data_IF_810348014471
#
_entry.id   IF_810348014471
#
_cell.length_a   1.000
_cell.length_b   1.000
_cell.length_c   1.000
_cell.angle_alpha   90.00
_cell.angle_beta   90.00
_cell.angle_gamma   90.00
#
_symmetry.space_group_name_H-M   'P 1'
#
loop_
_entity.id
_entity.type
_entity.pdbx_description
1 polymer ?
#
# COMPACT_ATOMS: atom_id res chain seq x y z
N UNK A 1 -4.26 -2.04 17.05
CA UNK A 1 -4.64 -0.82 17.52
C UNK A 1 -5.45 -0.37 17.23
N UNK A 2 -6.50 -0.11 15.91
CA UNK A 2 -7.83 0.21 15.93
C UNK A 2 -9.37 -0.32 16.64
N UNK A 3 -8.73 -1.68 16.97
CA UNK A 3 -9.92 -2.03 18.03
C UNK A 3 -9.84 -1.78 19.11
N UNK A 4 -8.14 -1.15 19.73
CA UNK A 4 -7.84 -0.71 20.71
C UNK A 4 -8.29 0.91 20.98
N UNK A 5 -8.08 1.44 20.10
CA UNK A 5 -8.97 2.83 19.92
C UNK A 5 -10.26 3.17 20.07
N UNK A 6 -10.79 2.01 19.26
CA UNK A 6 -12.30 2.10 19.80
C UNK A 6 -12.93 1.69 20.82
N UNK A 7 -12.37 0.40 21.82
CA UNK A 7 -12.73 0.07 23.10
C UNK A 7 -12.37 1.47 24.12
N UNK A 8 -11.14 1.81 24.01
CA UNK A 8 -10.56 2.89 25.08
C UNK A 8 -11.61 4.21 25.02
N UNK A 9 -12.53 4.10 23.72
CA UNK A 9 -13.23 5.38 23.43
C UNK A 9 -12.28 6.86 22.61
N UNK A 10 -11.40 6.59 22.09
CA UNK A 10 -10.05 7.10 21.64
C UNK A 10 -10.63 7.68 20.10
N UNK A 11 -11.73 7.23 19.51
CA UNK A 11 -12.13 8.00 18.06
C UNK A 11 -12.19 8.76 18.00
N UNK A 12 -12.68 9.49 17.12
CA UNK A 12 -12.99 11.03 16.91
C UNK A 12 -14.32 11.16 15.97
N UNK A 13 -15.43 10.41 16.84
CA UNK A 13 -16.82 10.29 16.12
C UNK A 13 -17.35 11.50 14.98
N UNK A 14 -16.53 12.64 15.37
CA UNK A 14 -17.19 14.12 14.73
C UNK A 14 -16.43 14.21 13.56
N UNK A 15 -15.72 13.71 13.39
CA UNK A 15 -14.60 13.39 11.91
C UNK A 15 -14.97 12.09 10.98
N UNK A 16 -15.37 11.10 11.69
CA UNK A 16 -16.33 9.86 11.14
C UNK A 16 -17.19 10.28 10.28
N UNK A 17 -18.38 10.68 11.39
CA UNK A 17 -19.77 11.48 10.67
C UNK A 17 -19.52 12.33 9.51
N UNK A 18 -18.12 13.43 9.42
CA UNK A 18 -18.55 14.23 8.21
C UNK A 18 -17.57 14.13 7.39
N UNK A 19 -16.45 12.92 7.32
CA UNK A 19 -15.85 12.73 6.67
C UNK A 19 -15.21 11.00 6.20
N UNK A 20 -16.05 10.25 6.50
CA UNK A 20 -15.79 8.85 6.44
C UNK A 20 -16.86 8.13 6.54
N UNK A 21 -17.30 7.65 5.20
CA UNK A 21 -18.27 6.47 4.96
C UNK A 21 -18.20 4.91 6.00
N UNK A 22 -18.37 5.31 6.94
CA UNK A 22 -18.28 3.04 8.05
C UNK A 22 -19.45 2.68 7.38
N UNK A 23 -18.77 1.14 7.17
CA UNK A 23 -19.68 0.46 7.13
C UNK A 23 -20.35 0.12 8.07
N UNK A 24 -21.94 -0.49 7.80
CA UNK A 24 -22.49 -0.31 9.43
C UNK A 24 -22.08 -1.80 10.04
N UNK A 25 -21.52 -2.83 9.64
CA UNK A 25 -20.27 -3.81 10.15
C UNK A 25 -19.07 -3.88 10.39
N UNK A 26 -18.68 -2.58 10.36
CA UNK A 26 -17.25 -2.40 10.23
C UNK A 26 -16.64 -2.53 11.87
N UNK A 27 -17.26 -2.04 12.31
CA UNK A 27 -17.06 -2.24 13.99
C UNK A 27 -16.87 -3.49 14.69
N UNK A 28 -18.11 -4.35 14.25
CA UNK A 28 -17.97 -5.93 14.23
C UNK A 28 -16.96 -6.83 13.96
N UNK A 29 -17.19 -6.67 12.86
CA UNK A 29 -16.20 -7.42 12.08
C UNK A 29 -14.52 -6.93 12.61
N UNK A 30 -14.37 -5.89 13.16
CA UNK A 30 -13.11 -5.80 13.30
C UNK A 30 -12.93 -6.06 14.87
N UNK A 31 -13.75 -6.58 15.71
CA UNK A 31 -13.43 -7.02 16.84
C UNK A 31 -14.19 -8.56 17.14
N UNK A 32 -14.07 -9.12 15.88
CA UNK A 32 -14.61 -10.72 16.19
C UNK A 32 -13.73 -11.45 16.69
N UNK A 33 -12.31 -11.22 16.26
CA UNK A 33 -11.14 -11.94 16.69
C UNK A 33 -10.84 -11.02 18.04
N UNK A 34 -10.28 -11.87 18.65
CA UNK A 34 -9.23 -11.36 20.07
C UNK A 34 -8.23 -10.48 19.63
N UNK A 35 -8.46 -9.22 19.60
CA UNK A 35 -7.87 -8.22 19.74
C UNK A 35 -6.94 -7.70 20.97
N UNK A 36 -6.80 -8.59 22.32
CA UNK A 36 -6.53 -8.15 23.03
C UNK A 36 -4.52 -7.84 22.72
N UNK A 37 -3.99 -7.11 23.69
CA UNK A 37 -2.44 -6.81 23.42
C UNK A 37 -1.51 -7.83 23.58
N UNK A 38 -1.96 -8.87 24.83
CA UNK A 38 -1.24 -10.03 24.41
C UNK A 38 -1.85 -10.73 23.13
N UNK A 39 -2.80 -11.20 22.89
CA UNK A 39 -2.87 -11.86 21.15
C UNK A 39 -1.96 -10.72 20.08
N UNK A 40 -2.27 -9.78 20.02
CA UNK A 40 -1.34 -8.77 19.28
C UNK A 40 0.33 -9.17 19.65
N UNK A 41 0.51 -9.51 20.70
CA UNK A 41 2.38 -9.38 20.74
C UNK A 41 2.28 -10.93 20.48
N UNK A 42 1.90 -11.58 20.88
CA UNK A 42 2.13 -13.15 20.38
C UNK A 42 1.94 -13.14 19.07
N UNK A 43 1.16 -12.93 18.27
CA UNK A 43 1.08 -12.80 16.97
C UNK A 43 2.07 -12.22 15.97
N UNK A 44 2.73 -11.21 16.48
CA UNK A 44 3.61 -9.97 16.39
C UNK A 44 5.43 -10.85 16.57
N UNK A 45 5.20 -11.73 17.39
CA UNK A 45 6.51 -12.02 18.76
C UNK A 45 7.13 -10.66 18.92
N UNK A 46 5.95 -10.25 19.58
CA UNK A 46 6.65 -9.17 20.66
C UNK A 46 6.20 -9.62 21.93
N UNK A 47 6.69 -8.52 23.12
CA UNK A 47 6.92 -8.42 24.65
C UNK A 47 5.33 -7.68 24.68
N UNK A 48 4.05 -7.98 25.33
CA UNK A 48 3.27 -7.88 25.41
C UNK A 48 3.64 -5.72 26.43
N UNK A 49 4.53 -5.70 26.91
CA UNK A 49 4.37 -4.51 27.28
C UNK A 49 4.77 -3.65 26.35
N UNK A 50 5.60 -4.40 25.12
CA UNK A 50 5.92 -3.46 24.78
C UNK A 50 4.59 -2.77 23.43
N UNK A 51 3.61 -3.73 23.29
CA UNK A 51 2.56 -3.85 22.63
C UNK A 51 1.46 -2.30 23.39
N UNK A 52 1.52 -2.88 24.46
CA UNK A 52 1.02 -1.96 25.69
C UNK A 52 1.62 -0.53 25.23
N UNK A 53 2.75 -0.31 25.48
CA UNK A 53 3.34 0.79 25.36
C UNK A 53 3.45 1.51 24.34
N UNK A 54 3.44 0.66 23.40
CA UNK A 54 3.10 1.59 21.64
C UNK A 54 1.45 2.27 21.93
N UNK A 55 0.49 1.32 21.79
CA UNK A 55 -1.15 1.52 21.73
C UNK A 55 -1.00 2.93 22.81
N UNK A 56 -0.50 3.23 24.21
CA UNK A 56 -0.93 3.68 24.51
C UNK A 56 0.09 5.25 24.31
N UNK A 57 1.29 4.78 23.62
CA UNK A 57 2.17 6.35 23.03
C UNK A 57 1.37 6.67 21.67
N UNK A 58 0.50 6.02 21.01
CA UNK A 58 -0.44 6.52 19.73
C UNK A 58 -1.25 7.10 20.56
N UNK A 59 -2.16 6.45 21.23
CA UNK A 59 -3.09 7.17 21.93
C UNK A 59 -2.81 9.01 22.48
N UNK A 60 -2.23 8.60 23.36
CA UNK A 60 -1.80 10.20 24.15
C UNK A 60 -1.35 11.50 23.15
N UNK A 61 -0.58 10.84 21.94
CA UNK A 61 0.00 12.10 20.89
C UNK A 61 -0.85 12.02 19.72
N UNK A 62 -1.79 12.98 19.50
CA UNK A 62 -2.67 13.28 18.82
C UNK A 62 -2.09 13.66 17.63
N UNK A 63 -0.71 14.67 17.66
CA UNK A 63 0.10 15.04 16.31
C UNK A 63 0.98 13.65 15.74
N UNK A 64 0.72 12.65 15.65
CA UNK A 64 1.03 11.53 15.06
C UNK A 64 1.73 11.24 13.61
N UNK A 65 2.76 10.93 13.09
CA UNK A 65 2.94 10.81 11.79
C UNK A 65 3.27 9.03 11.85
N UNK A 66 2.57 8.25 10.97
CA UNK A 66 2.77 7.11 10.32
C UNK A 66 3.30 7.17 9.18
N UNK A 67 5.22 7.01 9.19
CA UNK A 67 5.88 6.37 8.11
C UNK A 67 5.86 5.31 7.64
N UNK A 68 5.70 4.68 6.55
CA UNK A 68 6.26 3.57 5.98
C UNK A 68 6.74 3.40 4.45
N UNK A 69 7.02 2.30 3.86
CA UNK A 69 7.78 2.17 2.73
C UNK A 69 7.64 0.94 2.36
N UNK A 70 8.75 0.55 1.62
CA UNK A 70 8.17 -0.42 0.52
C UNK A 70 8.29 -1.98 1.27
N UNK A 71 8.58 -2.20 2.55
CA UNK A 71 8.25 -3.21 3.25
C UNK A 71 7.29 -3.79 3.94
N UNK A 72 6.36 -2.76 3.87
CA UNK A 72 5.14 -2.62 3.76
C UNK A 72 4.03 -2.76 2.56
N UNK A 73 5.03 -2.23 1.44
CA UNK A 73 3.73 -1.88 0.30
C UNK A 73 4.03 -3.05 -0.52
N UNK A 74 5.35 -3.74 -0.47
CA UNK A 74 5.54 -4.76 -1.43
C UNK A 74 5.27 -6.24 -0.73
N UNK A 75 4.38 -6.23 -0.09
CA UNK A 75 4.21 -7.38 0.57
C UNK A 75 2.99 -8.35 0.02
N UNK A 76 2.58 -9.30 0.05
CA UNK A 76 1.03 -10.19 -0.19
C UNK A 76 0.32 -10.11 0.63
N UNK A 77 0.13 -8.74 2.01
CA UNK A 77 -0.67 -8.28 2.35
C UNK A 77 -0.70 -6.62 2.39
N UNK A 78 -0.15 -6.60 1.44
CA UNK A 78 0.36 -4.78 1.33
C UNK A 78 -1.05 -3.53 1.09
N UNK A 79 -2.25 -3.70 0.82
CA UNK A 79 -3.04 -3.19 0.47
C UNK A 79 -3.54 -2.87 1.77
N UNK A 80 -3.36 -4.71 2.96
CA UNK A 80 -4.51 -4.11 3.69
C UNK A 80 -3.87 -3.81 5.27
N UNK A 81 -2.03 -3.93 4.74
CA UNK A 81 -1.28 -3.00 5.63
C UNK A 81 -1.54 -1.40 5.48
N UNK A 82 -1.44 -1.25 4.27
CA UNK A 82 -1.53 0.17 4.30
C UNK A 82 -3.17 0.75 5.13
N UNK A 83 -3.90 -0.15 4.15
CA UNK A 83 -5.74 0.32 4.80
C UNK A 83 -5.74 0.11 6.15
N UNK A 84 -4.85 -0.40 6.69
CA UNK A 84 -5.04 -0.57 8.32
C UNK A 84 -4.51 0.64 9.02
N UNK A 85 -3.19 1.30 8.58
CA UNK A 85 -2.83 2.53 8.63
C UNK A 85 -3.83 3.69 8.53
N UNK A 86 -3.88 3.69 7.36
CA UNK A 86 -4.74 4.51 7.10
C UNK A 86 -6.37 4.42 8.20
N UNK A 87 -6.73 3.41 8.61
CA UNK A 87 -8.06 3.65 9.09
C UNK A 87 -7.43 3.82 10.25
N UNK A 88 -6.60 3.48 10.64
CA UNK A 88 -6.42 4.05 12.49
C UNK A 88 -5.82 5.83 12.46
N UNK A 89 -5.66 6.57 11.16
CA UNK A 89 -5.37 7.42 11.12
C UNK A 89 -6.77 8.61 11.20
N UNK A 90 -7.97 7.72 10.38
CA UNK A 90 -9.34 8.23 10.39
C UNK A 90 -10.13 8.00 11.18
N UNK A 91 -10.02 6.90 11.91
CA UNK A 91 -10.92 6.91 13.19
C UNK A 91 -10.23 7.77 14.76
N UNK A 92 -9.12 8.50 14.25
CA UNK A 92 -8.48 9.16 15.24
C UNK A 92 -8.62 10.70 14.40
N UNK A 93 -9.13 10.62 13.17
CA UNK A 93 -9.72 12.12 13.05
C UNK A 93 -8.22 13.09 12.58
N UNK A 94 -7.50 12.40 12.57
CA UNK A 94 -6.07 12.81 12.13
C UNK A 94 -5.17 13.10 10.72
N UNK A 95 -6.27 12.92 10.24
CA UNK A 95 -5.54 13.58 8.43
C UNK A 95 -6.27 14.67 8.30
N UNK A 96 -5.50 15.60 7.54
CA UNK A 96 -5.86 16.75 7.26
C UNK A 96 -5.22 17.99 8.61
N UNK A 97 -4.83 17.39 9.56
CA UNK A 97 -4.33 18.09 10.46
C UNK A 97 -2.99 18.11 10.85
N UNK A 98 -2.50 19.57 10.81
CA UNK A 98 -0.66 19.50 10.78
C UNK A 98 -0.27 18.68 12.03
N UNK A 99 1.02 18.29 11.66
CA UNK A 99 1.53 17.17 12.04
C UNK A 99 1.10 16.17 12.47
N UNK A 100 -0.45 15.44 11.78
CA UNK A 100 -0.75 14.31 11.86
C UNK A 100 -1.40 13.43 10.90
N UNK A 101 -0.65 12.50 10.37
CA UNK A 101 -0.67 11.83 8.87
C UNK A 101 -0.11 10.62 8.74
N UNK A 102 -0.84 9.66 7.85
CA UNK A 102 -0.34 8.46 7.36
C UNK A 102 0.64 8.80 6.30
N UNK A 103 1.82 8.43 6.33
CA UNK A 103 2.84 9.16 5.23
C UNK A 103 4.09 7.95 4.54
N UNK A 104 3.59 7.64 3.17
CA UNK A 104 3.99 6.83 2.15
C UNK A 104 5.78 7.64 1.85
N UNK A 105 6.88 6.92 2.83
CA UNK A 105 8.22 7.01 2.17
C UNK A 105 8.77 6.20 0.57
N UNK A 106 8.20 6.81 -0.54
CA UNK A 106 8.63 6.46 -1.86
C UNK A 106 10.39 6.67 -2.02
N UNK A 107 10.98 5.50 -1.77
CA UNK A 107 12.87 5.77 -1.98
C UNK A 107 13.36 5.74 -3.34
N UNK A 108 12.37 5.51 -4.59
CA UNK A 108 12.79 5.99 -5.38
C UNK A 108 12.19 7.46 -5.79
N UNK A 109 13.26 8.61 -6.78
CA UNK A 109 12.97 9.69 -6.77
C UNK A 109 12.14 10.29 -7.61
N UNK A 110 11.52 9.31 -8.41
CA UNK A 110 10.15 9.69 -9.57
C UNK A 110 9.96 8.54 -9.85
N UNK A 111 9.37 8.07 -9.00
CA UNK A 111 8.29 7.06 -8.74
C UNK A 111 6.91 7.36 -9.95
N UNK A 112 6.38 8.26 -9.69
CA UNK A 112 5.31 9.21 -9.85
C UNK A 112 5.64 9.26 -11.68
N UNK A 113 6.54 10.16 -12.12
CA UNK A 113 6.64 10.27 -13.57
C UNK A 113 7.12 8.64 -14.27
N UNK A 114 7.79 8.09 -13.58
CA UNK A 114 8.05 6.27 -14.09
C UNK A 114 6.44 5.96 -14.78
N UNK A 115 5.18 6.20 -13.67
CA UNK A 115 4.40 5.56 -13.80
C UNK A 115 3.74 6.47 -15.03
N UNK A 116 3.58 7.59 -15.22
CA UNK A 116 2.93 8.61 -16.06
C UNK A 116 3.79 8.18 -17.56
N UNK A 117 4.67 7.80 -17.54
CA UNK A 117 5.45 7.22 -18.64
C UNK A 117 5.05 6.02 -19.13
N UNK A 118 4.34 5.32 -18.58
CA UNK A 118 4.07 3.75 -18.83
C UNK A 118 5.41 2.67 -18.36
N UNK A 119 6.60 3.36 -17.56
CA UNK A 119 7.28 2.45 -17.05
C UNK A 119 6.59 0.81 -15.95
N UNK A 120 5.11 0.34 -15.97
CA UNK A 120 5.03 -0.03 -15.67
C UNK A 120 4.17 -1.51 -16.50
N UNK A 121 4.40 -2.60 -15.85
CA UNK A 121 3.41 -3.71 -16.76
C UNK A 121 2.26 -3.73 -17.04
N UNK A 122 1.14 -3.05 -16.15
CA UNK A 122 -0.01 -2.77 -15.93
C UNK A 122 -0.41 -1.75 -16.50
N UNK A 123 -0.02 -0.94 -16.93
CA UNK A 123 -0.65 0.42 -17.82
C UNK A 123 -0.03 0.99 -18.70
N UNK A 124 -0.36 1.62 -20.06
CA UNK A 124 0.13 2.60 -21.06
C UNK A 124 0.27 4.43 -19.93
N UNK A 125 1.37 4.81 -20.98
CA UNK A 125 1.78 6.08 -20.70
C UNK A 125 0.15 7.36 -19.95
N UNK A 126 0.29 7.68 -19.45
CA UNK A 126 -0.87 8.83 -18.49
C UNK A 126 -1.80 8.03 -17.93
N UNK A 127 -1.09 6.79 -17.48
CA UNK A 127 -2.07 6.24 -16.67
C UNK A 127 -3.25 5.53 -17.62
N UNK A 128 -3.20 5.01 -18.80
CA UNK A 128 -4.12 4.66 -19.87
C UNK A 128 -4.64 3.57 -19.45
N UNK A 129 -5.13 2.85 -19.36
CA UNK A 129 -5.48 1.24 -19.37
C UNK A 129 -5.47 0.65 -20.34
N UNK A 130 -5.14 -0.58 -20.47
CA UNK A 130 -5.37 -1.42 -21.94
C UNK A 130 -6.91 -1.99 -22.32
N UNK A 131 -7.59 -2.09 -21.62
CA UNK A 131 -8.92 -1.67 -22.12
C UNK A 131 -9.37 -0.24 -23.06
N UNK A 132 -8.59 0.70 -22.70
CA UNK A 132 -9.25 2.10 -23.24
C UNK A 132 -8.36 2.22 -24.68
N UNK A 133 -8.86 1.70 -26.01
CA UNK A 133 -8.60 1.62 -27.02
C UNK A 133 -8.50 3.10 -27.71
N UNK A 134 -9.25 3.99 -27.15
CA UNK A 134 -8.94 5.01 -27.71
C UNK A 134 -7.57 6.23 -27.39
N UNK A 135 -7.34 5.91 -25.77
CA UNK A 135 -5.95 6.23 -25.03
C UNK A 135 -5.19 5.44 -25.83
N UNK A 136 -5.21 4.07 -25.88
CA UNK A 136 -3.78 3.14 -26.52
C UNK A 136 -3.70 3.87 -27.71
N UNK A 137 -4.75 4.21 -28.51
CA UNK A 137 -4.07 4.72 -30.33
C UNK A 137 -3.28 6.27 -30.37
N UNK A 138 -3.94 6.89 -29.15
CA UNK A 138 -3.05 8.26 -28.45
C UNK A 138 -2.18 8.00 -27.92
N UNK A 139 -1.17 7.30 -27.49
CA UNK A 139 0.05 6.74 -26.92
C UNK A 139 0.50 6.39 -28.30
N UNK A 140 -0.30 5.13 -28.75
CA UNK A 140 0.88 4.41 -29.89
C UNK A 140 1.30 5.57 -31.10
N UNK A 141 0.23 6.12 -31.30
CA UNK A 141 0.47 7.70 -31.92
C UNK A 141 1.70 8.40 -31.36
N UNK A 142 1.52 8.93 -30.30
CA UNK A 142 2.72 10.21 -29.69
C UNK A 142 4.23 9.05 -29.94
N UNK A 143 4.20 7.95 -29.59
CA UNK A 143 5.15 7.06 -29.90
C UNK A 143 5.77 6.66 -30.66
N UNK A 144 4.85 6.81 -32.05
CA UNK A 144 5.29 6.44 -33.28
C UNK A 144 5.78 4.93 -33.36
N UNK A 145 4.63 4.09 -32.24
CA UNK A 145 5.10 2.77 -31.94
C UNK A 145 4.24 1.80 -33.37
N UNK A 146 5.08 1.03 -33.86
CA UNK A 146 4.64 0.23 -34.78
C UNK A 146 3.68 -1.16 -34.40
N UNK A 147 3.51 -1.41 -33.32
CA UNK A 147 3.15 -2.41 -31.97
C UNK A 147 2.90 -1.58 -31.02
N UNK A 148 1.89 -2.29 -30.34
CA UNK A 148 1.43 -1.46 -28.85
C UNK A 148 1.23 -3.17 -27.67
N UNK A 149 1.59 -3.13 -27.12
CA UNK A 149 1.01 -4.28 -25.90
C UNK A 149 -0.57 -4.06 -25.74
N UNK A 150 -1.22 -5.18 -25.82
CA UNK A 150 -2.58 -4.49 -25.85
C UNK A 150 -3.10 -5.97 -24.78
N UNK A 151 -2.07 -5.97 -23.76
CA UNK A 151 -2.54 -6.74 -22.24
C UNK A 151 -1.60 -6.70 -21.38
N UNK A 152 -1.46 -6.72 -19.80
CA UNK A 152 -0.87 -6.60 -18.78
C UNK A 152 0.14 -7.58 -19.16
N UNK A 153 1.58 -6.93 -19.55
CA UNK A 153 2.97 -7.70 -19.18
C UNK A 153 2.96 -8.60 -17.93
N UNK A 154 4.01 -9.83 -17.89
CA UNK A 154 4.05 -10.50 -16.30
C UNK A 154 4.53 -9.12 -15.57
N UNK A 155 4.23 -9.53 -13.97
CA UNK A 155 5.16 -8.53 -12.86
C UNK A 155 6.76 -9.11 -12.85
N UNK A 156 7.09 -8.80 -11.76
CA UNK A 156 8.06 -9.26 -11.84
C UNK A 156 9.04 -10.78 -11.17
N UNK A 157 8.06 -11.41 -9.97
CA UNK A 157 8.55 -12.83 -10.09
C UNK A 157 8.02 -13.64 -11.30
N UNK A 158 6.97 -13.59 -11.75
CA UNK A 158 6.68 -14.35 -12.88
C UNK A 158 7.61 -13.77 -14.56
N UNK A 159 7.89 -13.04 -14.55
CA UNK A 159 8.54 -12.46 -15.31
C UNK A 159 9.88 -13.06 -15.32
N UNK A 160 10.70 -13.66 -13.80
CA UNK A 160 11.67 -14.28 -13.85
C UNK A 160 11.33 -15.62 -13.99
N UNK A 161 10.51 -16.26 -13.32
CA UNK A 161 10.19 -17.26 -13.69
C UNK A 161 9.96 -17.98 -15.40
N UNK A 162 9.23 -16.77 -16.03
CA UNK A 162 9.07 -16.85 -17.58
C UNK A 162 10.63 -17.07 -18.15
N UNK A 163 11.50 -16.38 -17.76
CA UNK A 163 12.92 -16.21 -17.68
C UNK A 163 13.70 -17.40 -17.95
N UNK A 164 13.56 -18.12 -16.74
CA UNK A 164 13.97 -19.34 -16.37
C UNK A 164 13.49 -20.59 -17.13
N UNK A 165 12.15 -20.52 -17.42
CA UNK A 165 11.14 -21.41 -18.25
C UNK A 165 11.75 -21.46 -20.21
N UNK A 166 12.49 -20.40 -20.22
CA UNK A 166 12.89 -19.63 -21.77
C UNK A 166 11.94 -19.60 -22.57
N UNK A 167 10.73 -18.77 -22.02
CA UNK A 167 9.60 -18.28 -22.47
C UNK A 167 10.33 -16.60 -22.97
N UNK A 168 11.50 -16.24 -21.91
CA UNK A 168 11.63 -14.71 -22.41
C UNK A 168 13.01 -15.44 -23.04
N UNK A 169 13.40 -14.52 -24.17
CA UNK A 169 15.01 -14.61 -24.76
C UNK A 169 15.49 -13.42 -24.27
N UNK A 170 15.20 -12.19 -24.42
CA UNK A 170 16.15 -11.40 -23.72
C UNK A 170 15.64 -10.81 -22.69
N UNK A 171 16.30 -10.22 -21.76
CA UNK A 171 16.17 -8.90 -20.58
C UNK A 171 16.94 -7.85 -20.20
N UNK A 172 17.06 -7.12 -20.31
CA UNK A 172 17.70 -5.59 -20.15
C UNK A 172 17.08 -5.35 -18.80
N UNK A 173 18.29 -5.38 -17.56
CA UNK A 173 18.13 -5.14 -16.62
C UNK A 173 19.14 -3.60 -16.32
N UNK A 174 18.35 -2.66 -16.01
CA UNK A 174 18.88 -1.54 -15.67
C UNK A 174 19.14 -0.87 -14.01
N UNK A 175 19.86 -0.04 -13.40
CA UNK A 175 19.58 0.53 -11.94
C UNK A 175 18.99 0.12 -10.90
N UNK A 176 19.22 -1.42 -11.16
CA UNK A 176 18.73 -2.45 -9.87
C UNK A 176 19.59 -3.77 -9.49
N UNK A 177 19.40 -4.71 -8.66
CA UNK A 177 20.19 -5.95 -9.13
C UNK A 177 18.84 -6.64 -8.32
N UNK A 178 18.48 -7.26 -9.38
CA UNK A 178 17.46 -8.69 -8.93
C UNK A 178 17.56 -9.66 -8.43
N UNK A 179 19.34 -10.21 -8.63
CA UNK A 179 20.15 -11.59 -7.67
C UNK A 179 19.81 -10.89 -5.76
N UNK A 180 19.63 -9.48 -5.46
CA UNK A 180 19.72 -9.17 -4.65
C UNK A 180 18.26 -8.93 -3.73
N UNK A 181 17.64 -8.29 -4.51
CA UNK A 181 16.16 -7.63 -4.38
C UNK A 181 15.14 -8.73 -4.67
N UNK A 182 15.04 -9.72 -5.57
CA UNK A 182 13.93 -10.90 -5.56
C UNK A 182 13.73 -11.73 -4.27
N UNK A 183 12.48 -12.25 -4.30
CA UNK A 183 12.37 -13.25 -2.93
C UNK A 183 12.68 -14.22 -3.61
N UNK A 184 13.92 -15.02 -2.92
CA UNK A 184 13.76 -16.56 -2.94
C UNK A 184 15.36 -16.49 -4.18
#
# INVERSE_FOLDING_TARGET
LLAYLRRAGATDADYLARHVDVPGDFWEALTHDDQSTAAVAAACGLAEADVAAFFALFTAHPRTVTAWSQGSNQSSSGTDNVSAILNVHLATGRIGKPGASPFSLTGQPNAMGGREVGGLANSLAAHIGFGDAAGAEIVRNFWDAPAMATQPGLKAVDLFDALGAGKIKALWIMATNPAVSMPN
#
